data_IF_074519463543
#
_entry.id   IF_074519463543
#
_cell.length_a   1.000
_cell.length_b   1.000
_cell.length_c   1.000
_cell.angle_alpha   90.00
_cell.angle_beta   90.00
_cell.angle_gamma   90.00
#
_symmetry.space_group_name_H-M   'P 1'
#
loop_
_entity.id
_entity.type
_entity.pdbx_description
1 polymer ?
#
# COMPACT_ATOMS: atom_id res chain seq x y z
N UNK A 1 -19.69 -15.53 2.62
CA UNK A 1 -17.86 -16.24 3.50
C UNK A 1 -18.01 -16.63 4.74
N UNK A 2 -17.83 -17.62 5.69
CA UNK A 2 -17.65 -17.67 6.68
C UNK A 2 -16.13 -17.00 7.44
N UNK A 3 -16.46 -16.12 8.33
CA UNK A 3 -15.65 -15.17 9.10
C UNK A 3 -14.49 -15.74 9.51
N UNK A 4 -13.15 -15.74 8.91
CA UNK A 4 -11.92 -16.82 9.49
C UNK A 4 -11.95 -16.50 11.05
N UNK A 5 -11.58 -17.17 12.14
CA UNK A 5 -11.87 -16.91 13.18
C UNK A 5 -9.74 -16.26 13.56
N UNK A 6 -9.56 -15.83 14.89
CA UNK A 6 -8.25 -15.82 15.17
C UNK A 6 -7.43 -16.66 15.57
N UNK A 7 -7.84 -17.86 16.00
CA UNK A 7 -6.98 -19.37 16.14
C UNK A 7 -6.47 -19.74 14.37
N UNK A 8 -7.52 -19.79 13.66
CA UNK A 8 -7.41 -20.16 12.15
C UNK A 8 -6.95 -18.97 11.09
N UNK A 9 -6.66 -18.12 12.02
CA UNK A 9 -5.57 -16.86 11.47
C UNK A 9 -4.04 -17.15 11.91
N UNK A 10 -3.82 -17.61 13.23
CA UNK A 10 -2.99 -17.85 13.80
C UNK A 10 -2.25 -19.02 13.39
N UNK A 11 -3.14 -20.11 13.00
CA UNK A 11 -2.60 -21.28 12.39
C UNK A 11 -1.73 -20.77 10.96
N UNK A 12 -2.63 -19.57 9.72
CA UNK A 12 -1.82 -19.76 8.72
C UNK A 12 -0.64 -18.96 9.52
N UNK A 13 -0.51 -18.42 10.07
CA UNK A 13 0.41 -17.40 10.76
C UNK A 13 1.72 -18.17 10.92
N UNK A 14 1.87 -19.26 11.43
CA UNK A 14 2.47 -20.08 11.80
C UNK A 14 3.05 -21.58 10.67
N UNK A 15 1.95 -22.05 9.89
CA UNK A 15 2.48 -22.29 8.98
C UNK A 15 2.65 -21.16 7.27
N UNK A 16 2.74 -20.12 7.29
CA UNK A 16 3.13 -19.51 6.60
C UNK A 16 4.56 -19.47 6.03
N UNK A 17 4.97 -19.09 4.34
CA UNK A 17 6.30 -19.02 4.24
C UNK A 17 6.93 -17.58 4.57
N UNK A 18 7.70 -17.65 5.09
CA UNK A 18 8.68 -16.28 5.47
C UNK A 18 9.57 -15.50 4.02
N UNK A 19 8.77 -14.63 3.17
CA UNK A 19 9.26 -14.21 1.85
C UNK A 19 10.42 -12.94 2.48
N UNK A 20 10.42 -12.62 3.51
CA UNK A 20 10.95 -11.17 3.49
C UNK A 20 11.11 -11.16 5.11
N UNK A 21 12.17 -11.13 6.21
CA UNK A 21 12.24 -10.91 7.32
C UNK A 21 11.93 -9.48 8.05
N UNK A 22 11.80 -8.76 9.01
CA UNK A 22 11.52 -7.67 9.44
C UNK A 22 12.84 -7.04 9.08
N UNK A 23 13.98 -7.65 9.37
CA UNK A 23 15.10 -6.61 8.84
C UNK A 23 15.37 -6.41 7.61
N UNK A 24 15.12 -7.52 6.75
CA UNK A 24 14.54 -7.25 5.11
C UNK A 24 14.24 -5.47 5.12
N UNK A 25 12.33 -5.64 5.88
CA UNK A 25 11.45 -4.91 5.19
C UNK A 25 12.01 -3.80 5.43
N UNK A 26 12.59 -3.30 6.56
CA UNK A 26 13.04 -2.29 7.31
C UNK A 26 14.49 -1.81 6.66
N UNK A 27 15.25 -2.59 6.12
CA UNK A 27 16.29 -2.15 5.32
C UNK A 27 15.17 -1.47 3.82
N UNK A 28 14.73 -2.13 2.82
CA UNK A 28 13.82 -1.71 2.10
C UNK A 28 13.33 -0.37 2.60
N UNK A 29 12.37 0.13 3.31
CA UNK A 29 12.28 1.11 3.68
C UNK A 29 13.04 2.20 3.86
N UNK A 30 14.44 2.01 4.39
CA UNK A 30 15.54 2.87 4.45
C UNK A 30 15.29 3.28 3.08
N UNK A 31 16.03 2.24 1.96
CA UNK A 31 16.55 2.86 0.78
C UNK A 31 14.96 3.16 -0.02
N UNK A 32 13.79 3.19 0.34
CA UNK A 32 12.51 3.96 -0.55
C UNK A 32 13.08 5.52 0.21
N UNK A 33 12.85 5.33 1.52
CA UNK A 33 13.22 6.67 2.03
C UNK A 33 14.29 7.61 1.40
N UNK A 34 14.97 7.24 1.14
CA UNK A 34 16.20 8.03 0.67
C UNK A 34 15.99 8.19 -0.90
N UNK A 35 15.07 7.38 -1.16
CA UNK A 35 15.11 7.98 -2.60
C UNK A 35 13.84 8.76 -2.75
N UNK A 36 12.87 8.87 -2.05
CA UNK A 36 11.62 9.60 -1.73
C UNK A 36 12.39 11.32 -1.43
N UNK A 37 13.13 11.11 -0.24
CA UNK A 37 14.06 12.36 0.11
C UNK A 37 14.83 13.19 -1.06
N UNK A 38 15.63 12.25 -2.11
CA UNK A 38 16.18 12.94 -3.01
C UNK A 38 14.98 13.79 -4.23
N UNK A 39 13.57 12.91 -4.20
CA UNK A 39 12.64 13.87 -5.42
C UNK A 39 11.80 15.13 -4.62
N UNK A 40 11.84 14.75 -3.33
CA UNK A 40 10.66 15.66 -2.85
C UNK A 40 10.84 16.27 -1.79
N UNK A 41 12.24 16.02 -1.17
CA UNK A 41 12.71 17.08 0.11
C UNK A 41 12.53 18.56 -0.11
N UNK A 42 12.22 19.23 -1.38
CA UNK A 42 12.05 20.81 -1.67
C UNK A 42 10.55 21.25 -1.97
N UNK A 43 9.84 19.75 -2.09
CA UNK A 43 8.54 19.91 -2.11
C UNK A 43 7.21 20.30 -1.50
N UNK A 44 7.64 20.22 -0.13
CA UNK A 44 6.93 19.98 0.99
C UNK A 44 5.66 19.58 0.00
N UNK A 45 5.59 18.32 -0.17
CA UNK A 45 4.23 17.16 -0.14
C UNK A 45 3.38 17.28 0.57
N UNK A 46 1.80 16.44 0.49
CA UNK A 46 1.05 16.25 1.14
C UNK A 46 1.14 14.38 1.06
N UNK A 47 1.73 13.83 2.13
CA UNK A 47 2.00 12.60 2.02
C UNK A 47 0.42 11.92 2.69
N UNK A 48 -0.26 10.72 1.64
CA UNK A 48 -1.09 10.43 1.81
C UNK A 48 -1.17 8.62 1.94
N UNK A 49 -1.40 8.40 3.10
CA UNK A 49 -1.75 6.69 3.81
C UNK A 49 -3.00 6.02 2.55
N UNK A 50 -2.49 5.08 2.30
CA UNK A 50 -4.10 4.39 1.54
C UNK A 50 -4.51 3.37 2.51
N UNK A 51 -5.92 3.91 3.09
CA UNK A 51 -6.05 2.89 4.30
C UNK A 51 -6.75 1.84 3.85
N UNK A 52 -6.54 0.31 4.23
CA UNK A 52 -6.00 -0.04 5.84
C UNK A 52 -4.61 -0.22 5.45
N UNK A 53 -4.37 -0.72 4.02
CA UNK A 53 -2.97 -1.48 4.36
C UNK A 53 -1.73 -0.85 4.07
N UNK A 54 -1.63 0.24 3.49
CA UNK A 54 -0.88 1.40 3.69
C UNK A 54 -0.42 1.67 5.67
N UNK A 55 -1.38 1.58 6.16
CA UNK A 55 -1.03 2.11 7.87
C UNK A 55 0.37 1.83 8.21
N UNK A 56 0.56 0.64 8.10
CA UNK A 56 2.16 0.48 8.35
C UNK A 56 3.10 0.89 8.01
N UNK A 57 3.57 0.16 6.34
CA UNK A 57 4.42 0.98 5.80
C UNK A 57 4.36 2.66 5.62
N UNK A 58 3.54 2.90 5.75
CA UNK A 58 3.03 4.77 5.75
C UNK A 58 3.48 5.74 7.34
N UNK A 59 3.44 4.76 8.41
CA UNK A 59 3.36 4.81 10.01
C UNK A 59 5.50 4.70 10.05
N UNK A 60 5.89 3.74 8.71
CA UNK A 60 7.35 3.77 9.11
C UNK A 60 8.40 4.43 7.91
N UNK A 61 8.13 5.12 7.17
CA UNK A 61 8.05 5.59 6.21
C UNK A 61 8.48 6.98 6.79
N UNK A 62 7.08 7.94 7.31
CA UNK A 62 7.17 9.19 7.81
C UNK A 62 8.53 9.23 8.70
N UNK A 63 8.60 8.75 9.80
CA UNK A 63 9.84 8.66 10.81
C UNK A 63 11.17 8.97 9.85
N UNK A 64 11.24 8.28 9.34
CA UNK A 64 12.47 8.38 7.99
C UNK A 64 12.67 9.47 6.63
N UNK A 65 11.04 10.00 6.60
CA UNK A 65 11.05 11.38 5.48
C UNK A 65 11.50 12.10 6.52
N UNK A 66 12.72 12.88 7.03
CA UNK A 66 12.88 13.99 7.92
C UNK A 66 13.01 15.42 6.87
N UNK A 67 11.46 16.00 6.38
CA UNK A 67 12.00 17.00 5.66
C UNK A 67 10.49 17.55 5.74
N UNK A 68 9.90 18.65 5.47
CA UNK A 68 8.52 19.11 5.83
C UNK A 68 7.77 18.97 4.97
N UNK A 69 6.39 18.60 5.75
CA UNK A 69 5.03 17.71 4.51
C UNK A 69 4.22 17.63 5.34
N UNK A 70 2.87 17.53 4.72
CA UNK A 70 1.66 17.36 5.31
C UNK A 70 1.54 15.76 5.55
N UNK A 71 0.36 15.63 6.29
CA UNK A 71 0.09 14.06 6.18
C UNK A 71 -1.54 14.17 5.87
N UNK A 72 -2.10 13.36 4.99
CA UNK A 72 -3.61 12.87 4.44
C UNK A 72 -3.67 10.78 5.12
N UNK A 73 -4.78 10.95 4.90
CA UNK A 73 -5.59 9.47 4.34
C UNK A 73 -6.59 9.36 3.67
N UNK A 74 -6.74 8.47 2.62
CA UNK A 74 -7.65 8.20 2.20
C UNK A 74 -8.16 6.47 2.12
N UNK A 75 -9.35 6.03 2.39
CA UNK A 75 -10.15 5.06 2.82
C UNK A 75 -10.95 4.87 1.37
N UNK A 76 -10.38 3.88 0.33
CA UNK A 76 -11.45 3.39 -0.52
C UNK A 76 -11.44 2.20 -1.19
N UNK A 77 -12.37 1.47 -0.88
CA UNK A 77 -12.78 0.05 -1.43
C UNK A 77 -13.51 -0.26 -2.72
N UNK A 78 -13.36 -1.63 -3.19
CA UNK A 78 -14.25 -1.77 -4.29
C UNK A 78 -15.61 -2.63 -3.82
N UNK A 79 -16.21 -1.46 -4.35
CA UNK A 79 -17.62 -3.00 -3.43
C UNK A 79 -18.01 -3.54 -4.35
N UNK A 80 -17.77 -4.61 -4.44
CA UNK A 80 -18.42 -5.56 -5.22
C UNK A 80 -18.12 -6.34 -6.72
N UNK A 81 -17.58 -7.30 -6.71
CA UNK A 81 -17.61 -7.95 -8.26
C UNK A 81 -18.40 -7.89 -9.48
N UNK A 82 -19.62 -6.99 -8.72
CA UNK A 82 -20.94 -6.97 -9.45
C UNK A 82 -21.32 -5.53 -10.21
N UNK A 83 -21.14 -4.56 -9.97
CA UNK A 83 -21.30 -2.97 -10.40
C UNK A 83 -20.56 -3.21 -11.40
N UNK A 84 -20.99 -3.26 -12.56
CA UNK A 84 -20.17 -2.57 -13.78
C UNK A 84 -19.70 -1.15 -13.55
N UNK A 85 -18.64 -0.84 -14.18
CA UNK A 85 -18.16 0.63 -14.11
C UNK A 85 -16.94 0.82 -13.44
N UNK A 86 -16.15 -0.29 -11.73
CA UNK A 86 -15.24 -0.41 -11.47
C UNK A 86 -14.59 1.47 -10.82
N UNK A 87 -15.84 1.92 -10.26
CA UNK A 87 -16.16 3.46 -9.19
C UNK A 87 -15.61 2.72 -7.70
N UNK A 88 -14.60 3.30 -7.13
CA UNK A 88 -14.31 3.20 -5.99
C UNK A 88 -15.49 3.76 -5.19
N UNK A 89 -15.90 3.31 -4.27
CA UNK A 89 -16.48 3.99 -3.10
C UNK A 89 -15.46 4.37 -1.88
N UNK A 90 -15.35 5.53 -1.98
CA UNK A 90 -14.81 6.64 -0.73
C UNK A 90 -15.50 6.34 0.90
N UNK A 91 -14.87 6.38 1.21
CA UNK A 91 -15.14 5.76 2.70
C UNK A 91 -14.55 7.05 4.04
N UNK A 92 -13.95 7.57 3.49
CA UNK A 92 -13.04 8.36 4.05
C UNK A 92 -12.25 9.40 2.85
N UNK A 93 -11.49 10.54 3.43
CA UNK A 93 -10.66 11.67 2.41
C UNK A 93 -10.58 11.95 1.27
N UNK A 94 -10.11 12.41 0.51
CA UNK A 94 -9.02 13.29 1.38
C UNK A 94 -9.31 14.63 1.76
N UNK A 95 -8.76 15.21 2.90
CA UNK A 95 -8.81 16.26 3.34
C UNK A 95 -8.00 17.13 3.34
N UNK A 96 -6.67 16.94 2.99
CA UNK A 96 -5.84 17.69 2.79
C UNK A 96 -5.81 18.65 1.36
N UNK A 97 -6.23 19.62 0.94
CA UNK A 97 -6.39 20.27 -0.30
C UNK A 97 -5.05 19.87 -1.19
N UNK A 98 -5.37 19.32 -2.53
CA UNK A 98 -4.70 18.85 -3.38
C UNK A 98 -3.63 19.74 -4.22
N UNK A 99 -4.68 21.34 -4.67
CA UNK A 99 -4.14 21.79 -5.97
C UNK A 99 -3.15 22.29 -5.75
N UNK A 100 -2.35 22.45 -7.13
CA UNK A 100 -1.16 22.92 -6.96
C UNK A 100 0.22 21.91 -6.05
N UNK A 101 -0.47 21.11 -5.42
CA UNK A 101 0.42 20.05 -4.71
C UNK A 101 1.30 19.23 -4.99
N UNK A 102 2.33 18.90 -4.26
CA UNK A 102 3.08 17.45 -4.72
C UNK A 102 2.45 16.52 -3.60
N UNK A 103 1.95 15.37 -4.12
CA UNK A 103 1.12 14.61 -3.69
C UNK A 103 1.98 12.93 -3.70
N UNK A 104 2.39 12.43 -2.42
CA UNK A 104 2.90 11.15 -2.26
C UNK A 104 1.84 9.96 -1.70
N UNK A 105 1.35 9.25 -2.70
CA UNK A 105 0.49 7.90 -2.00
C UNK A 105 1.24 7.05 -1.83
N UNK A 106 1.00 6.21 -0.66
CA UNK A 106 1.79 5.16 0.20
C UNK A 106 0.68 4.25 0.13
N UNK A 107 1.21 2.77 -0.24
CA UNK A 107 -0.06 1.47 0.67
C UNK A 107 1.16 0.33 0.33
N UNK A 108 0.87 -0.43 0.83
CA UNK A 108 1.71 -1.64 1.61
C UNK A 108 1.86 -2.43 0.04
N UNK A 109 0.97 -2.83 -1.38
CA UNK A 109 1.13 -3.74 -2.21
C UNK A 109 0.88 -2.90 -3.56
N UNK A 110 1.43 -3.06 -4.51
CA UNK A 110 0.99 -3.31 -6.12
C UNK A 110 0.82 -4.60 -6.72
N UNK A 111 -0.94 -4.63 -6.40
CA UNK A 111 -1.16 -5.84 -7.17
C UNK A 111 -1.76 -5.87 -8.67
N UNK A 112 -2.74 -5.77 -8.92
CA UNK A 112 -3.51 -5.07 -10.05
C UNK A 112 -3.40 -3.91 -10.71
N UNK A 113 -2.81 -3.05 -9.62
CA UNK A 113 -3.26 -1.37 -9.71
C UNK A 113 -4.09 -0.34 -10.51
N UNK A 114 -5.79 -0.72 -9.83
CA UNK A 114 -6.52 -0.81 -10.53
C UNK A 114 -6.95 0.95 -9.37
N UNK A 115 -7.14 0.31 -8.08
CA UNK A 115 -7.12 1.58 -6.71
C UNK A 115 -6.59 1.90 -6.49
N UNK A 116 -4.82 2.13 -6.86
CA UNK A 116 -4.24 3.06 -7.00
C UNK A 116 -3.96 4.26 -7.92
N UNK A 117 -4.03 3.53 -9.69
CA UNK A 117 -4.59 4.24 -10.53
C UNK A 117 -5.84 5.13 -10.35
N UNK A 118 -6.96 4.63 -9.81
CA UNK A 118 -8.30 5.46 -9.64
C UNK A 118 -8.17 6.81 -8.11
N UNK A 119 -7.05 6.45 -7.38
CA UNK A 119 -6.87 7.28 -6.28
C UNK A 119 -5.77 8.30 -6.76
N UNK A 120 -4.40 7.80 -7.74
CA UNK A 120 -3.68 8.82 -8.75
C UNK A 120 -4.73 9.78 -9.23
N UNK A 121 -5.97 9.03 -10.10
CA UNK A 121 -6.30 10.20 -11.22
C UNK A 121 -7.25 11.41 -10.63
N UNK A 122 -8.04 10.70 -8.88
CA UNK A 122 -8.61 11.58 -8.50
C UNK A 122 -8.09 12.75 -8.19
N UNK A 123 -6.30 12.77 -7.52
CA UNK A 123 -6.00 13.56 -7.19
C UNK A 123 -5.60 14.35 -8.50
N UNK A 124 -5.23 14.11 -9.56
CA UNK A 124 -4.85 14.45 -10.45
C UNK A 124 -6.35 15.57 -10.99
N UNK A 125 -7.40 14.66 -10.74
CA UNK A 125 -8.46 15.84 -11.05
C UNK A 125 -8.85 17.15 -9.94
N UNK A 126 -8.75 16.65 -8.57
CA UNK A 126 -8.51 17.55 -8.15
C UNK A 126 -7.28 18.86 -7.98
N UNK A 127 -6.12 18.76 -9.16
CA UNK A 127 -5.64 19.94 -9.24
C UNK A 127 -4.25 19.71 -8.72
N UNK A 128 -4.03 18.12 -8.31
CA UNK A 128 -2.17 18.19 -7.51
C UNK A 128 -1.23 18.38 -9.29
N UNK A 129 0.05 19.26 -8.59
CA UNK A 129 0.73 19.39 -9.69
C UNK A 129 1.52 18.11 -10.04
N UNK A 130 1.87 17.27 -9.27
CA UNK A 130 2.70 16.35 -9.23
C UNK A 130 1.42 15.28 -8.57
N UNK A 131 1.85 13.77 -8.71
CA UNK A 131 1.42 12.93 -8.23
C UNK A 131 2.78 11.57 -7.94
N UNK A 132 2.87 11.14 -7.37
CA UNK A 132 4.12 9.92 -6.55
C UNK A 132 3.53 8.78 -5.77
N UNK A 133 3.71 8.15 -6.24
CA UNK A 133 3.52 6.36 -5.85
C UNK A 133 4.65 5.80 -5.24
N UNK A 134 4.47 5.34 -4.04
CA UNK A 134 4.97 4.25 -3.28
C UNK A 134 4.58 3.16 -2.82
N UNK A 135 5.01 2.12 -3.11
CA UNK A 135 4.51 0.75 -2.48
C UNK A 135 5.30 -0.32 -1.85
N UNK A 136 5.31 -0.52 -0.58
CA UNK A 136 5.84 -1.41 0.09
C UNK A 136 6.57 -2.70 -0.73
N UNK A 137 5.41 -3.29 -1.55
CA UNK A 137 5.80 -4.41 -2.39
C UNK A 137 5.25 -4.47 -3.79
N UNK A 138 5.63 -4.83 -4.98
CA UNK A 138 5.38 -5.23 -5.80
C UNK A 138 5.64 -6.66 -6.26
N UNK A 139 3.77 -6.67 -6.65
CA UNK A 139 3.86 -8.53 -7.19
C UNK A 139 4.57 -8.36 -8.55
N UNK A 140 5.13 -9.52 -8.72
CA UNK A 140 6.03 -9.37 -10.23
C UNK A 140 4.96 -10.34 -11.31
N UNK A 141 3.85 -10.10 -11.48
CA UNK A 141 3.45 -10.57 -12.78
C UNK A 141 2.42 -9.56 -13.71
N UNK A 142 1.91 -9.55 -14.97
CA UNK A 142 0.95 -8.54 -15.90
C UNK A 142 0.08 -8.70 -14.57
N UNK A 143 -0.44 -7.09 -15.57
CA UNK A 143 -0.86 -6.29 -14.61
C UNK A 143 -2.47 -5.79 -15.63
N UNK A 144 -3.42 -5.97 -14.84
CA UNK A 144 -4.83 -5.05 -15.59
C UNK A 144 -5.30 -3.73 -15.73
N UNK A 145 -4.11 -2.89 -14.78
CA UNK A 145 -3.91 -1.84 -15.48
C UNK A 145 -2.46 -1.20 -15.63
N UNK A 146 -1.75 -0.21 -16.67
CA UNK A 146 -0.77 -0.13 -16.57
C UNK A 146 -0.70 1.04 -15.55
N UNK A 147 0.16 0.96 -14.71
CA UNK A 147 0.18 1.67 -13.88
C UNK A 147 1.87 1.89 -13.21
N UNK A 148 2.73 3.10 -13.48
CA UNK A 148 3.94 3.38 -12.99
C UNK A 148 4.26 3.63 -11.83
N UNK A 149 5.08 3.21 -10.87
CA UNK A 149 4.90 3.20 -9.31
C UNK A 149 6.55 3.96 -8.96
N UNK A 150 6.79 5.23 -8.35
CA UNK A 150 8.31 5.95 -8.38
C UNK A 150 8.51 5.11 -7.29
N UNK A 151 8.14 4.79 -6.42
CA UNK A 151 8.85 4.00 -5.69
C UNK A 151 8.83 2.69 -4.75
N UNK A 152 9.66 1.29 -4.70
CA UNK A 152 8.99 0.17 -4.83
C UNK A 152 10.34 -0.33 -3.69
N UNK A 153 9.69 -0.58 -2.85
CA UNK A 153 10.51 -1.56 -1.73
C UNK A 153 10.95 -2.92 -2.32
N UNK A 154 10.45 -4.04 -2.20
CA UNK A 154 10.11 -5.23 -2.76
C UNK A 154 9.46 -5.77 -3.72
N UNK A 155 10.04 -6.51 -4.56
CA UNK A 155 9.32 -7.46 -5.67
C UNK A 155 9.07 -8.81 -4.77
N UNK A 156 7.90 -9.40 -4.98
CA UNK A 156 7.43 -10.33 -4.31
C UNK A 156 6.54 -11.32 -5.67
N UNK A 157 7.04 -12.70 -4.90
CA UNK A 157 5.84 -13.57 -6.15
C UNK A 157 4.57 -12.80 -6.04
N UNK A 158 4.02 -13.50 -7.59
CA UNK A 158 2.13 -13.77 -7.54
C UNK A 158 1.84 -14.88 -6.25
N UNK A 159 2.24 -14.22 -5.07
CA UNK A 159 0.72 -15.36 -3.73
C UNK A 159 0.20 -14.41 -3.29
N UNK A 160 -0.79 -15.29 -2.70
CA UNK A 160 -1.40 -14.43 -1.18
C UNK A 160 -0.50 -14.45 -0.27
N UNK A 161 0.20 -12.87 0.12
CA UNK A 161 0.74 -12.52 0.81
C UNK A 161 -0.01 -11.69 2.16
N UNK A 162 0.49 -11.57 3.37
CA UNK A 162 0.26 -10.54 4.47
C UNK A 162 1.68 -9.91 5.28
N UNK A 163 1.19 -9.42 6.18
CA UNK A 163 1.95 -8.60 6.92
C UNK A 163 2.54 -7.29 6.72
N UNK A 164 3.25 -6.47 7.79
CA UNK A 164 3.44 -4.65 7.22
C UNK A 164 2.55 -4.24 6.32
N UNK A 165 0.97 -4.35 6.59
CA UNK A 165 -0.03 -3.47 6.49
C UNK A 165 -0.70 -4.38 5.66
N UNK A 166 -1.01 -5.80 4.35
CA UNK A 166 -1.40 -6.58 3.94
C UNK A 166 -2.06 -7.52 5.02
N UNK A 167 -3.15 -8.00 4.80
CA UNK A 167 -4.03 -8.79 5.39
C UNK A 167 -3.99 -9.81 5.11
N UNK A 168 -4.44 -11.68 6.00
CA UNK A 168 -5.18 -12.42 5.69
C UNK A 168 -6.74 -12.29 5.90
N UNK A 169 -7.44 -12.58 5.12
CA UNK A 169 -9.31 -11.86 5.48
C UNK A 169 -9.06 -11.34 6.71
N UNK A 170 -9.02 -10.17 6.92
CA UNK A 170 -8.74 -8.95 7.51
C UNK A 170 -7.74 -8.93 8.24
N UNK A 171 -7.58 -10.24 9.19
CA UNK A 171 -6.16 -10.65 9.81
C UNK A 171 -4.61 -10.25 9.76
N UNK A 172 -3.63 -10.44 10.15
CA UNK A 172 -2.37 -10.10 10.60
C UNK A 172 -1.75 -9.34 9.55
N UNK A 173 -2.43 -8.46 9.51
CA UNK A 173 -1.28 -6.69 9.45
C UNK A 173 -0.49 -6.00 9.88
N UNK A 174 -0.50 -6.66 11.20
CA UNK A 174 0.36 -6.28 11.90
C UNK A 174 1.69 -7.63 12.32
N UNK A 175 1.64 -8.85 11.07
CA UNK A 175 3.00 -9.52 10.85
C UNK A 175 4.59 -9.19 10.67
N UNK A 176 5.14 -8.60 11.72
CA UNK A 176 6.55 -8.64 11.49
C UNK A 176 7.52 -8.84 10.56
N UNK A 177 7.15 -8.58 9.09
CA UNK A 177 7.81 -9.73 8.09
C UNK A 177 6.50 -10.05 6.55
N UNK A 178 7.05 -10.11 5.89
CA UNK A 178 6.47 -10.24 4.30
C UNK A 178 5.98 -11.82 4.49
N UNK A 179 5.01 -12.50 4.65
CA UNK A 179 4.69 -13.92 4.64
C UNK A 179 3.78 -14.10 3.68
N UNK A 180 3.68 -15.23 2.76
CA UNK A 180 3.06 -15.57 1.81
C UNK A 180 2.53 -16.87 2.20
N UNK A 181 0.92 -17.17 2.55
CA UNK A 181 0.10 -18.35 2.60
C UNK A 181 0.31 -19.47 2.15
N UNK A 182 0.25 -20.76 3.12
CA UNK A 182 0.62 -22.15 2.41
C UNK A 182 -0.55 -22.27 1.64
N UNK A 183 -0.31 -23.31 0.65
CA UNK A 183 -1.19 -23.25 -0.83
C UNK A 183 -2.59 -24.02 0.20
N UNK A 184 -2.49 -25.02 1.36
CA UNK A 184 -3.48 -25.19 2.04
C UNK A 184 -4.61 -24.74 2.33
N UNK A 185 -4.35 -23.05 2.53
CA UNK A 185 -5.34 -21.96 2.96
C UNK A 185 -5.43 -20.84 2.02
N UNK A 186 -4.85 -20.81 0.78
CA UNK A 186 -5.15 -20.25 -0.17
C UNK A 186 -6.87 -20.16 -0.57
N UNK A 187 -7.31 -21.64 -0.14
CA UNK A 187 -9.20 -21.16 -0.47
C UNK A 187 -10.07 -20.35 0.05
#
# INVERSE_FOLDING_TARGET
>A
MSAVTPEQAWEVFQQADCLFAESQVESALDNMAVAIRRQLADANPVAVCLMNGGVVPFGKLLTRLQFPLQVDYVHATRYGARIKGGELEWIAGPFVPARDRTVLLVDDILDEGTTLAAIEARYRADGAKRVFKAVLTRKVRPRKVAIDVDFVGLDIPDRYVFGYGMDYKGYLRNAPGIYAVAAVHES
#
